data_IF_062046443897
#
_entry.id   IF_062046443897
#
_cell.length_a   1.000
_cell.length_b   1.000
_cell.length_c   1.000
_cell.angle_alpha   90.00
_cell.angle_beta   90.00
_cell.angle_gamma   90.00
#
_symmetry.space_group_name_H-M   'P 1'
#
loop_
_entity.id
_entity.type
_entity.pdbx_description
1 polymer ?
#
# COMPACT_ATOMS: atom_id res chain seq x y z
N UNK A 1 -37.76 33.37 39.60
CA UNK A 1 -36.85 34.42 40.58
C UNK A 1 -35.72 33.17 40.57
N UNK A 2 -34.54 33.97 40.20
CA UNK A 2 -32.75 33.63 40.51
C UNK A 2 -33.18 33.66 42.42
N UNK A 3 -31.54 32.39 42.85
CA UNK A 3 -30.85 31.85 42.03
C UNK A 3 -30.15 31.92 43.68
N UNK A 4 -28.89 30.62 43.41
CA UNK A 4 -27.97 30.29 44.77
C UNK A 4 -28.08 29.38 45.37
N UNK A 5 -27.57 28.94 46.20
CA UNK A 5 -25.76 28.22 45.86
C UNK A 5 -25.89 27.20 46.51
N UNK A 6 -24.70 26.55 45.88
CA UNK A 6 -23.45 25.05 46.30
C UNK A 6 -23.62 25.06 48.58
N UNK A 7 -23.49 23.84 48.29
CA UNK A 7 -21.55 23.10 48.56
C UNK A 7 -21.32 22.00 48.85
N UNK A 8 -20.41 21.66 48.75
CA UNK A 8 -20.17 20.24 48.52
C UNK A 8 -19.93 19.68 49.85
N UNK A 9 -19.88 18.24 49.70
CA UNK A 9 -18.81 17.20 50.41
C UNK A 9 -18.61 15.86 49.56
N UNK A 10 -17.12 15.94 49.38
CA UNK A 10 -16.91 14.57 48.88
C UNK A 10 -16.72 13.14 49.81
N UNK A 11 -17.58 12.42 49.20
CA UNK A 11 -16.78 11.01 50.09
C UNK A 11 -16.35 10.22 48.81
N UNK A 12 -15.32 10.41 48.91
CA UNK A 12 -14.42 9.51 48.32
C UNK A 12 -14.31 7.92 49.31
N UNK A 13 -14.94 7.32 48.31
CA UNK A 13 -15.61 5.56 48.86
C UNK A 13 -14.75 5.13 48.09
N UNK A 14 -13.16 4.41 48.52
CA UNK A 14 -12.64 3.98 47.91
C UNK A 14 -13.41 2.45 46.99
N UNK A 15 -13.11 2.45 45.63
CA UNK A 15 -13.16 1.41 44.55
C UNK A 15 -12.18 -0.27 45.10
N UNK A 16 -13.41 -0.91 45.39
CA UNK A 16 -12.54 -2.35 45.73
C UNK A 16 -12.38 -3.17 44.51
N UNK A 17 -11.33 -3.65 44.78
CA UNK A 17 -10.76 -4.60 44.01
C UNK A 17 -11.60 -5.43 42.86
N UNK A 18 -11.47 -5.10 41.63
CA UNK A 18 -11.92 -5.86 40.77
C UNK A 18 -11.58 -7.34 40.92
N UNK A 19 -12.60 -7.99 41.60
CA UNK A 19 -12.76 -9.23 41.33
C UNK A 19 -13.09 -9.53 39.87
N UNK A 20 -12.63 -10.66 39.63
CA UNK A 20 -12.72 -11.20 38.41
C UNK A 20 -14.64 -11.44 37.80
N UNK A 21 -15.24 -10.60 37.65
CA UNK A 21 -16.56 -10.70 37.58
C UNK A 21 -16.90 -11.81 35.72
N UNK A 22 -17.51 -12.56 36.27
CA UNK A 22 -17.55 -13.75 35.00
C UNK A 22 -18.23 -12.75 34.31
N UNK A 23 -17.44 -13.16 32.65
CA UNK A 23 -18.43 -11.82 31.75
C UNK A 23 -19.84 -12.75 31.48
N UNK A 24 -21.05 -11.71 31.46
CA UNK A 24 -22.40 -12.55 31.42
C UNK A 24 -22.46 -12.80 29.64
N UNK A 25 -23.10 -13.98 29.79
CA UNK A 25 -23.62 -14.89 28.86
C UNK A 25 -23.45 -13.73 27.22
N UNK A 26 -24.38 -12.91 26.81
CA UNK A 26 -24.55 -11.40 26.31
C UNK A 26 -23.00 -10.84 26.04
N UNK A 27 -22.31 -10.64 26.92
CA UNK A 27 -20.97 -10.27 26.89
C UNK A 27 -20.11 -11.20 25.98
N UNK A 28 -20.02 -12.07 26.22
CA UNK A 28 -19.21 -13.01 25.56
C UNK A 28 -19.61 -13.54 24.18
N UNK A 29 -21.21 -13.82 23.89
CA UNK A 29 -21.45 -13.10 22.69
C UNK A 29 -21.16 -12.54 22.03
N UNK A 30 -21.56 -11.13 22.31
CA UNK A 30 -20.92 -10.09 21.43
C UNK A 30 -19.59 -9.99 21.57
N UNK A 31 -18.57 -10.39 22.63
CA UNK A 31 -17.54 -10.32 22.20
C UNK A 31 -17.06 -11.38 21.07
N UNK A 32 -17.90 -12.85 20.81
CA UNK A 32 -17.40 -13.73 20.24
C UNK A 32 -18.11 -13.05 18.46
N UNK A 33 -18.50 -12.09 18.51
CA UNK A 33 -19.19 -11.31 17.15
C UNK A 33 -18.37 -10.05 16.78
N UNK A 34 -17.67 -9.63 17.77
CA UNK A 34 -16.85 -8.29 17.83
C UNK A 34 -15.88 -8.85 17.35
N UNK A 35 -14.91 -10.05 18.10
CA UNK A 35 -13.69 -10.90 17.83
C UNK A 35 -13.72 -10.71 16.13
N UNK A 36 -14.77 -11.49 15.52
CA UNK A 36 -14.27 -11.48 13.90
C UNK A 36 -13.70 -10.29 13.06
N UNK A 37 -14.49 -9.27 13.62
CA UNK A 37 -14.84 -8.00 13.18
C UNK A 37 -13.54 -7.19 13.35
N UNK A 38 -13.34 -7.23 14.85
CA UNK A 38 -11.54 -6.61 15.07
C UNK A 38 -10.39 -7.41 14.63
N UNK A 39 -10.87 -8.60 14.16
CA UNK A 39 -9.52 -9.46 13.57
C UNK A 39 -9.71 -8.83 12.24
N UNK A 40 -10.53 -9.23 11.47
CA UNK A 40 -10.63 -8.91 10.13
C UNK A 40 -10.19 -7.58 9.84
N UNK A 41 -10.49 -6.42 10.64
CA UNK A 41 -9.98 -5.19 10.23
C UNK A 41 -8.40 -5.04 10.85
N UNK A 42 -7.93 -5.83 11.98
CA UNK A 42 -6.48 -5.97 12.47
C UNK A 42 -5.65 -6.61 10.89
N UNK A 43 -6.16 -7.64 10.59
CA UNK A 43 -5.31 -8.62 9.40
C UNK A 43 -5.58 -7.72 7.92
N UNK A 44 -6.29 -6.95 7.85
CA UNK A 44 -6.57 -6.07 6.84
C UNK A 44 -5.47 -4.98 6.58
N UNK A 45 -5.11 -4.03 8.14
CA UNK A 45 -4.85 -3.37 8.44
C UNK A 45 -3.11 -3.44 8.37
N UNK A 46 -2.70 -4.86 9.03
CA UNK A 46 -1.72 -5.88 9.09
C UNK A 46 -1.27 -6.27 7.34
N UNK A 47 -2.23 -6.53 6.58
CA UNK A 47 -1.70 -7.08 5.20
C UNK A 47 -1.17 -6.02 4.74
N UNK A 48 -2.08 -4.59 4.32
CA UNK A 48 -1.54 -3.18 3.88
C UNK A 48 -0.24 -2.76 4.00
N UNK A 49 -0.26 -3.12 5.37
CA UNK A 49 1.32 -2.52 5.84
C UNK A 49 2.41 -3.36 5.16
N UNK A 50 2.05 -4.72 5.19
CA UNK A 50 3.03 -5.88 4.50
C UNK A 50 3.17 -5.70 3.01
N UNK A 51 2.18 -5.31 2.62
CA UNK A 51 2.08 -4.60 1.13
C UNK A 51 3.21 -3.37 1.11
N UNK A 52 3.40 -2.29 1.85
CA UNK A 52 3.83 -1.34 1.62
C UNK A 52 5.31 -1.40 2.09
N UNK A 53 5.59 -2.28 2.68
CA UNK A 53 7.20 -2.67 2.90
C UNK A 53 7.55 -3.44 2.39
N UNK A 54 6.61 -4.49 2.02
CA UNK A 54 6.70 -5.11 0.70
C UNK A 54 7.57 -4.50 -0.59
N UNK A 55 6.64 -3.18 -1.12
CA UNK A 55 6.85 -2.45 -1.88
C UNK A 55 7.97 -1.64 -2.11
N UNK A 56 8.43 -0.88 -0.80
CA UNK A 56 9.44 -0.54 -0.37
C UNK A 56 11.01 -1.50 -0.53
N UNK A 57 10.83 -2.49 -0.28
CA UNK A 57 11.59 -3.52 -0.51
C UNK A 57 12.27 -3.71 -1.90
N UNK A 58 10.87 -3.78 -2.92
CA UNK A 58 10.70 -3.98 -3.94
C UNK A 58 11.38 -3.07 -4.70
N UNK A 59 11.21 -1.87 -4.34
CA UNK A 59 11.74 -0.66 -5.26
C UNK A 59 13.24 -0.64 -5.24
N UNK A 60 13.56 -0.73 -3.75
CA UNK A 60 15.26 -0.71 -3.24
C UNK A 60 15.99 -1.92 -3.96
N UNK A 61 15.32 -2.78 -4.20
CA UNK A 61 15.93 -4.46 -4.92
C UNK A 61 16.31 -3.86 -6.33
N UNK A 62 15.22 -3.34 -6.98
CA UNK A 62 15.58 -2.60 -8.77
C UNK A 62 16.58 -1.59 -8.60
N UNK A 63 16.78 -1.19 -7.63
CA UNK A 63 18.04 0.19 -7.96
C UNK A 63 19.39 -1.07 -7.55
N UNK A 64 19.36 -1.92 -6.26
CA UNK A 64 20.58 -2.75 -6.05
C UNK A 64 20.91 -3.37 -7.35
N UNK A 65 19.51 -4.44 -8.04
CA UNK A 65 19.71 -4.82 -9.05
C UNK A 65 21.02 -4.02 -10.34
N UNK A 66 20.09 -2.70 -10.28
CA UNK A 66 20.10 -2.45 -11.43
C UNK A 66 22.20 -1.01 -11.29
N UNK A 67 22.07 -1.05 -10.11
CA UNK A 67 23.54 -0.85 -9.70
C UNK A 67 23.41 1.14 -8.94
N UNK A 68 22.42 1.08 -9.51
CA UNK A 68 21.90 2.49 -9.12
C UNK A 68 22.30 3.22 -7.64
N UNK A 69 23.73 4.01 -7.71
CA UNK A 69 23.80 3.85 -6.18
C UNK A 69 23.68 5.28 -6.19
N UNK A 70 23.81 6.50 -7.07
CA UNK A 70 23.01 7.66 -6.98
C UNK A 70 21.61 8.04 -6.65
N UNK A 71 21.51 9.32 -5.56
CA UNK A 71 19.75 9.94 -5.67
C UNK A 71 19.66 10.08 -7.24
N UNK A 72 20.47 10.70 -7.88
CA UNK A 72 19.58 11.39 -9.45
C UNK A 72 20.06 10.31 -10.17
N UNK A 73 20.62 9.05 -10.26
CA UNK A 73 20.19 7.91 -11.24
C UNK A 73 18.39 7.10 -10.36
N UNK A 74 18.38 7.25 -9.45
CA UNK A 74 17.43 6.66 -8.76
C UNK A 74 16.25 7.60 -8.76
N UNK A 75 16.32 8.79 -8.56
CA UNK A 75 15.11 9.66 -9.13
C UNK A 75 14.70 9.77 -10.54
N UNK A 76 15.60 9.52 -11.66
CA UNK A 76 15.70 9.34 -12.86
C UNK A 76 14.87 8.40 -13.05
N UNK A 77 15.34 7.04 -12.77
CA UNK A 77 14.56 5.92 -12.80
C UNK A 77 13.40 5.89 -12.31
N UNK A 78 12.75 6.08 -11.30
CA UNK A 78 11.40 5.97 -10.55
C UNK A 78 10.74 7.11 -11.53
N UNK A 79 11.22 8.18 -12.18
CA UNK A 79 10.62 9.46 -13.01
C UNK A 79 9.90 8.61 -14.23
N UNK A 80 11.05 7.16 -14.82
CA UNK A 80 10.34 6.75 -15.79
C UNK A 80 9.63 5.90 -15.36
N UNK A 81 9.66 5.23 -14.26
CA UNK A 81 8.88 3.82 -13.61
C UNK A 81 7.74 4.16 -13.75
N UNK A 82 7.21 5.77 -13.15
CA UNK A 82 5.49 6.18 -13.37
C UNK A 82 5.33 6.86 -14.40
N UNK A 83 6.33 6.94 -15.33
CA UNK A 83 5.60 7.09 -16.72
C UNK A 83 6.05 8.73 -16.91
N UNK A 84 5.55 9.11 -17.51
CA UNK A 84 5.42 10.54 -18.67
C UNK A 84 4.91 11.94 -17.50
N UNK A 85 3.79 11.04 -16.92
CA UNK A 85 2.93 12.12 -16.05
C UNK A 85 2.60 11.13 -14.79
N UNK A 86 4.20 11.37 -13.50
CA UNK A 86 3.93 10.45 -12.37
C UNK A 86 2.85 10.79 -11.93
N UNK A 87 1.79 12.06 -11.72
CA UNK A 87 0.47 12.37 -11.56
C UNK A 87 -0.63 11.56 -12.16
N UNK A 88 -0.68 11.18 -13.23
CA UNK A 88 -1.79 10.24 -13.87
C UNK A 88 -1.84 8.89 -13.45
N UNK A 89 -2.04 8.49 -12.33
CA UNK A 89 -2.50 7.19 -11.94
C UNK A 89 -3.53 6.16 -12.53
N UNK A 90 -3.71 6.75 -14.04
CA UNK A 90 -4.99 6.14 -14.74
C UNK A 90 -3.91 5.42 -15.81
N UNK A 91 -2.81 6.17 -16.04
CA UNK A 91 -2.14 5.51 -17.40
C UNK A 91 -1.91 4.20 -16.90
N UNK A 92 -2.11 3.15 -18.39
CA UNK A 92 -1.64 2.06 -18.55
C UNK A 92 0.03 1.98 -18.50
N UNK A 93 0.18 3.56 -18.94
CA UNK A 93 1.94 3.72 -19.90
C UNK A 93 2.52 3.49 -18.72
N UNK A 94 2.51 3.37 -17.48
CA UNK A 94 3.45 3.01 -16.18
C UNK A 94 4.34 2.04 -16.71
N UNK A 95 5.87 2.22 -16.65
CA UNK A 95 6.78 0.83 -17.12
C UNK A 95 7.16 0.20 -16.14
N UNK A 96 6.26 0.80 -14.51
CA UNK A 96 6.45 -0.54 -13.48
C UNK A 96 5.41 -2.12 -13.58
N UNK A 97 4.34 -1.72 -13.94
CA UNK A 97 2.92 -2.41 -14.36
C UNK A 97 3.68 -3.79 -15.53
N UNK A 98 4.12 -3.52 -15.96
CA UNK A 98 5.06 -4.35 -17.33
C UNK A 98 5.89 -5.38 -17.27
N UNK A 99 5.75 -6.55 -17.62
CA UNK A 99 7.09 -7.36 -17.50
C UNK A 99 8.45 -6.89 -18.43
N UNK A 100 7.61 -6.28 -20.04
CA UNK A 100 8.74 -6.09 -20.38
C UNK A 100 10.05 -4.48 -20.09
N UNK A 101 10.02 -4.17 -18.74
CA UNK A 101 10.55 -3.58 -18.56
C UNK A 101 11.30 -3.79 -17.27
N UNK A 102 11.39 -5.22 -16.56
CA UNK A 102 12.28 -5.66 -15.92
C UNK A 102 13.59 -5.94 -16.73
N UNK A 103 13.78 -5.62 -18.07
CA UNK A 103 14.86 -5.86 -18.52
C UNK A 103 16.09 -4.74 -17.68
N UNK A 104 17.23 -5.55 -17.75
CA UNK A 104 18.42 -4.24 -17.26
C UNK A 104 18.54 -3.55 -18.62
N UNK A 105 18.35 -3.89 -19.72
CA UNK A 105 18.71 -2.57 -20.75
C UNK A 105 17.27 -2.14 -21.20
N UNK A 106 16.76 -2.29 -20.68
CA UNK A 106 15.34 -1.08 -20.68
C UNK A 106 15.58 0.15 -20.73
N UNK A 107 14.86 0.87 -21.67
CA UNK A 107 15.68 2.20 -21.82
C UNK A 107 14.71 3.44 -21.97
N UNK A 108 13.23 3.09 -21.36
CA UNK A 108 12.32 4.05 -21.62
C UNK A 108 11.57 3.79 -22.80
N UNK A 109 12.02 2.86 -23.17
CA UNK A 109 10.89 2.38 -24.54
C UNK A 109 9.00 2.06 -23.99
N UNK A 110 8.31 2.77 -24.69
CA UNK A 110 6.81 2.42 -24.75
C UNK A 110 6.46 1.40 -24.03
N UNK A 111 6.50 0.59 -22.66
CA UNK A 111 6.32 -0.60 -22.11
C UNK A 111 5.33 -1.52 -22.92
N UNK A 112 4.10 -0.90 -23.68
CA UNK A 112 2.61 -1.48 -24.28
C UNK A 112 3.13 -2.14 -25.71
N UNK A 113 4.79 -1.89 -26.47
CA UNK A 113 5.44 -1.92 -27.80
C UNK A 113 6.03 -2.64 -27.33
N UNK A 114 6.94 -2.53 -26.36
CA UNK A 114 8.02 -3.78 -26.47
C UNK A 114 7.91 -4.92 -25.70
N UNK A 115 6.33 -5.43 -25.81
CA UNK A 115 5.72 -6.80 -25.48
C UNK A 115 6.47 -7.09 -23.66
N UNK A 116 4.78 -7.41 -23.45
CA UNK A 116 5.22 -8.21 -22.21
C UNK A 116 3.81 -8.28 -21.26
N UNK A 117 3.42 -9.51 -20.27
CA UNK A 117 1.94 -8.81 -20.05
C UNK A 117 2.13 -7.93 -18.71
N UNK A 118 0.64 -7.05 -19.26
CA UNK A 118 0.46 -6.47 -18.11
C UNK A 118 0.14 -7.04 -17.11
N UNK A 119 0.53 -6.32 -15.79
CA UNK A 119 0.45 -6.51 -14.20
C UNK A 119 1.26 -7.81 -14.05
N UNK A 120 2.34 -7.90 -15.17
CA UNK A 120 3.42 -8.64 -14.83
C UNK A 120 4.44 -7.88 -14.42
N UNK A 121 4.80 -7.21 -14.22
CA UNK A 121 6.25 -6.41 -13.65
C UNK A 121 6.72 -6.19 -12.38
N UNK A 122 7.61 -6.80 -12.64
CA UNK A 122 8.66 -7.56 -11.34
C UNK A 122 8.35 -6.86 -10.07
N UNK A 123 8.25 -5.86 -9.72
CA UNK A 123 8.16 -5.01 -8.58
C UNK A 123 6.98 -5.15 -8.03
N UNK A 124 5.66 -5.15 -8.58
CA UNK A 124 4.34 -5.72 -8.31
C UNK A 124 4.38 -7.23 -8.22
N UNK A 125 4.83 -8.28 -8.88
CA UNK A 125 4.78 -9.64 -8.51
C UNK A 125 5.56 -9.75 -6.95
N UNK A 126 6.58 -8.96 -6.62
CA UNK A 126 7.23 -9.26 -5.55
C UNK A 126 6.34 -8.78 -4.23
N UNK A 127 5.67 -7.89 -4.46
CA UNK A 127 4.42 -7.13 -3.42
C UNK A 127 3.55 -8.43 -3.44
N UNK A 128 2.79 -8.65 -4.47
CA UNK A 128 1.65 -9.84 -4.69
C UNK A 128 2.07 -11.17 -3.71
N UNK A 129 3.57 -11.20 -4.37
CA UNK A 129 3.82 -12.62 -3.76
C UNK A 129 3.77 -12.45 -2.13
N UNK A 130 3.61 -11.67 -1.25
CA UNK A 130 2.99 -11.37 0.21
C UNK A 130 1.95 -12.18 0.43
N UNK A 131 0.53 -11.54 -0.38
CA UNK A 131 -0.66 -12.50 -0.29
C UNK A 131 -0.41 -13.79 -0.48
N UNK A 132 0.35 -14.28 -1.54
CA UNK A 132 0.17 -15.31 -1.93
C UNK A 132 0.84 -16.21 -0.69
N UNK A 133 1.93 -15.58 -0.09
CA UNK A 133 2.63 -16.56 0.70
C UNK A 133 2.12 -16.19 1.74
N UNK A 134 1.05 -15.26 2.45
CA UNK A 134 0.31 -15.18 3.72
C UNK A 134 -0.98 -16.18 3.93
N UNK A 135 -1.60 -16.17 2.68
CA UNK A 135 -2.71 -17.21 1.86
C UNK A 135 -2.21 -18.86 1.51
N UNK A 136 -1.00 -18.78 1.11
CA UNK A 136 -0.26 -20.39 1.19
C UNK A 136 0.41 -21.00 2.45
N UNK A 137 0.36 -20.06 3.65
CA UNK A 137 0.97 -20.31 4.58
C UNK A 137 0.17 -20.60 5.79
N UNK A 138 -1.03 -20.52 5.96
CA UNK A 138 -2.17 -20.52 6.36
C UNK A 138 -2.67 -22.28 6.64
N UNK A 139 -2.86 -22.69 7.80
CA UNK A 139 -2.96 -24.54 7.40
C UNK A 139 -4.25 -24.48 6.54
N UNK A 140 -4.76 -25.14 6.16
CA UNK A 140 -5.92 -25.50 5.68
C UNK A 140 -7.24 -25.55 6.15
N UNK A 141 -7.00 -26.03 7.54
CA UNK A 141 -7.95 -25.95 8.46
C UNK A 141 -8.22 -24.30 9.47
N UNK A 142 -7.13 -23.73 8.88
CA UNK A 142 -6.83 -22.49 10.00
C UNK A 142 -7.86 -21.41 9.54
N UNK A 143 -7.66 -21.01 8.03
CA UNK A 143 -8.81 -20.81 7.08
C UNK A 143 -9.49 -20.98 6.92
N UNK A 144 -10.28 -22.06 6.93
CA UNK A 144 -11.89 -22.93 6.99
C UNK A 144 -12.24 -22.64 7.69
N UNK A 145 -11.85 -22.71 9.34
CA UNK A 145 -12.32 -22.36 10.53
C UNK A 145 -12.84 -20.70 10.72
N UNK A 146 -12.33 -20.38 10.21
CA UNK A 146 -12.53 -18.70 9.72
C UNK A 146 -13.88 -18.20 8.63
N UNK A 147 -14.14 -19.38 7.81
CA UNK A 147 -15.20 -19.14 6.34
C UNK A 147 -14.37 -18.34 5.33
N UNK A 148 -13.00 -18.55 5.61
CA UNK A 148 -12.39 -17.79 4.46
C UNK A 148 -12.19 -19.12 3.44
N UNK A 149 -12.93 -18.81 2.27
CA UNK A 149 -12.25 -19.38 0.93
C UNK A 149 -11.32 -18.62 0.29
N UNK A 150 -9.60 -18.89 0.13
CA UNK A 150 -8.75 -17.89 -0.91
C UNK A 150 -9.58 -17.74 -2.25
N UNK A 151 -9.50 -17.04 -3.18
CA UNK A 151 -10.28 -16.42 -4.22
C UNK A 151 -8.81 -17.20 -5.50
N UNK A 152 -9.29 -18.11 -6.36
CA UNK A 152 -8.51 -18.29 -7.20
C UNK A 152 -8.01 -17.20 -8.19
N UNK A 153 -8.94 -16.04 -8.14
CA UNK A 153 -8.45 -14.98 -8.89
C UNK A 153 -8.53 -13.61 -7.78
N UNK A 154 -7.58 -13.37 -6.96
CA UNK A 154 -7.29 -12.88 -5.59
C UNK A 154 -7.00 -11.07 -6.46
N UNK A 155 -8.37 -10.88 -7.03
CA UNK A 155 -8.33 -9.02 -7.83
C UNK A 155 -7.45 -8.32 -6.77
N UNK A 156 -8.56 -8.33 -5.63
CA UNK A 156 -7.75 -6.98 -4.35
C UNK A 156 -6.88 -6.99 -4.25
N UNK A 157 -6.13 -7.91 -3.85
CA UNK A 157 -4.61 -8.08 -3.95
C UNK A 157 -3.40 -7.83 -4.64
N UNK A 158 -4.48 -8.03 -5.97
CA UNK A 158 -3.38 -7.87 -7.06
C UNK A 158 -3.36 -5.44 -7.43
N UNK A 159 -4.54 -5.54 -7.18
CA UNK A 159 -5.04 -3.99 -6.79
C UNK A 159 -4.03 -3.66 -5.68
N UNK A 160 -4.17 -3.90 -5.05
CA UNK A 160 -3.41 -3.35 -3.52
C UNK A 160 -1.89 -3.41 -4.07
N UNK A 161 -1.76 -4.27 -4.86
CA UNK A 161 0.16 -4.18 -4.93
C UNK A 161 0.83 -3.78 -5.57
N UNK A 162 -0.21 -3.28 -6.99
CA UNK A 162 0.00 -2.05 -7.98
C UNK A 162 -0.13 -0.89 -7.19
N UNK A 163 -0.85 -0.37 -6.69
CA UNK A 163 -1.21 1.02 -5.05
C UNK A 163 0.13 0.85 -4.75
N UNK A 164 0.67 -0.04 -3.85
CA UNK A 164 1.36 -0.42 -3.10
C UNK A 164 3.05 0.04 -3.82
N UNK A 165 3.49 -0.51 -4.73
CA UNK A 165 4.28 -0.24 -5.83
C UNK A 165 4.60 1.53 -6.17
N UNK A 166 3.27 1.70 -6.45
CA UNK A 166 2.93 3.47 -7.07
C UNK A 166 3.46 4.18 -6.00
N UNK A 167 2.79 3.92 -4.65
CA UNK A 167 2.97 4.76 -3.45
C UNK A 167 4.53 4.80 -3.52
N UNK A 168 5.08 3.63 -3.48
CA UNK A 168 6.49 3.54 -3.05
C UNK A 168 7.40 4.40 -4.05
N UNK A 169 7.30 4.10 -5.48
CA UNK A 169 7.95 4.79 -5.99
C UNK A 169 7.34 6.43 -6.24
N UNK A 170 6.39 7.32 -5.65
CA UNK A 170 6.26 8.26 -5.55
C UNK A 170 6.91 8.81 -4.14
N UNK A 171 7.04 7.74 -3.03
CA UNK A 171 7.62 8.32 -1.88
C UNK A 171 9.46 8.44 -2.40
N UNK A 172 9.61 7.94 -3.76
CA UNK A 172 10.70 7.92 -3.97
C UNK A 172 11.25 8.52 -5.28
N UNK A 173 10.60 9.76 -5.32
CA UNK A 173 10.73 10.79 -6.90
C UNK A 173 12.31 11.44 -6.64
N UNK A 174 12.48 11.54 -5.29
CA UNK A 174 13.75 12.27 -5.13
C UNK A 174 14.71 11.75 -5.24
N UNK A 175 14.62 10.66 -5.56
CA UNK A 175 15.99 9.41 -5.62
C UNK A 175 16.51 9.16 -3.85
N UNK A 176 15.53 9.28 -2.90
CA UNK A 176 15.59 8.85 -1.51
C UNK A 176 14.36 7.98 -1.37
N UNK A 177 13.94 7.55 -0.50
CA UNK A 177 12.57 6.85 0.11
C UNK A 177 12.03 7.67 1.11
N UNK A 178 11.20 8.50 1.06
CA UNK A 178 10.89 9.67 1.79
C UNK A 178 9.53 9.08 1.71
N UNK A 179 9.07 8.31 3.31
CA UNK A 179 7.55 7.82 3.65
C UNK A 179 7.44 9.57 4.41
N UNK A 180 6.11 10.18 4.26
CA UNK A 180 5.65 10.87 4.79
C UNK A 180 5.47 10.95 6.50
N UNK A 181 6.38 11.67 7.07
CA UNK A 181 6.26 11.03 8.54
C UNK A 181 5.00 12.53 8.90
N UNK A 182 4.29 11.94 10.17
CA UNK A 182 3.46 12.69 10.67
C UNK A 182 1.91 11.78 11.11
N UNK A 183 1.03 12.62 12.42
CA UNK A 183 0.04 11.93 13.05
C UNK A 183 -1.42 11.88 11.60
N UNK A 184 -0.64 13.40 11.01
CA UNK A 184 -1.64 13.69 9.47
C UNK A 184 -1.60 11.75 8.86
N UNK A 185 -2.86 11.34 8.54
CA UNK A 185 -2.72 10.36 8.10
C UNK A 185 -2.47 10.20 6.68
N UNK A 186 -1.41 10.05 6.55
CA UNK A 186 -0.83 10.11 4.80
C UNK A 186 0.56 9.37 4.41
N UNK A 187 0.74 8.04 5.38
CA UNK A 187 1.57 7.40 5.75
C UNK A 187 0.45 6.14 5.72
N UNK A 188 -0.30 6.39 6.56
CA UNK A 188 -1.44 5.24 7.05
C UNK A 188 -1.81 4.70 5.48
N UNK A 189 -1.89 3.22 5.76
CA UNK A 189 -2.65 2.56 4.47
C UNK A 189 -4.37 2.33 4.48
N UNK A 190 -4.95 3.82 4.94
CA UNK A 190 -5.81 4.11 5.09
C UNK A 190 -7.12 4.00 3.94
N UNK A 191 -8.51 4.26 3.86
CA UNK A 191 -9.37 4.39 2.72
C UNK A 191 -9.13 5.80 2.74
N UNK A 192 -8.79 6.53 3.01
CA UNK A 192 -8.90 7.58 3.00
C UNK A 192 -7.61 8.05 2.30
N UNK A 193 -6.33 7.65 1.83
CA UNK A 193 -5.53 7.45 1.96
C UNK A 193 -5.26 6.73 0.63
N UNK A 194 -6.03 5.98 0.21
CA UNK A 194 -5.51 4.39 -0.51
C UNK A 194 -6.71 3.94 -1.04
N UNK A 195 -8.19 4.47 -1.00
CA UNK A 195 -9.19 4.41 -1.27
C UNK A 195 -9.80 5.51 -2.55
N UNK A 196 -10.53 5.29 -2.88
CA UNK A 196 -11.09 6.07 -4.47
C UNK A 196 -11.58 7.25 -3.31
N UNK A 197 -12.00 8.53 -3.82
CA UNK A 197 -12.39 9.23 -2.89
C UNK A 197 -13.69 10.68 -4.28
N UNK A 198 -14.64 11.34 -3.26
CA UNK A 198 -15.54 11.95 -4.32
C UNK A 198 -14.91 13.48 -4.05
N UNK A 199 -14.34 13.88 -5.52
CA UNK A 199 -13.96 15.37 -5.78
C UNK A 199 -15.08 16.11 -5.66
N UNK A 200 -15.18 17.43 -5.42
CA UNK A 200 -16.61 18.65 -5.62
C UNK A 200 -15.26 19.25 -6.47
N UNK A 201 -16.57 19.03 -8.01
CA UNK A 201 -16.56 19.94 -9.27
C UNK A 201 -17.22 20.86 -9.77
N UNK A 202 -16.95 22.24 -9.89
CA UNK A 202 -17.77 23.08 -10.69
C UNK A 202 -17.96 22.78 -12.52
N UNK A 203 -18.92 23.00 -12.59
CA UNK A 203 -19.68 22.49 -14.12
C UNK A 203 -20.34 23.35 -14.08
N UNK A 204 -20.45 24.31 -15.36
CA UNK A 204 -21.29 25.69 -15.35
C UNK A 204 -21.78 26.35 -14.75
N UNK A 205 -21.10 26.37 -13.41
CA UNK A 205 -21.78 27.36 -11.66
C UNK A 205 -22.41 26.48 -10.71
N UNK A 206 -22.18 24.80 -11.10
CA UNK A 206 -22.98 24.03 -10.56
C UNK A 206 -21.75 23.17 -9.95
N UNK A 207 -22.13 23.23 -8.71
CA UNK A 207 -21.27 21.88 -8.11
C UNK A 207 -21.55 20.25 -8.02
N UNK A 208 -20.89 19.67 -9.07
CA UNK A 208 -21.19 18.24 -8.70
C UNK A 208 -20.22 17.39 -8.00
N UNK A 209 -20.46 16.11 -7.25
CA UNK A 209 -19.21 15.62 -6.81
C UNK A 209 -18.95 14.27 -7.77
N UNK A 210 -17.90 14.54 -7.86
CA UNK A 210 -17.29 13.81 -9.14
C UNK A 210 -16.14 12.62 -8.35
N UNK A 211 -16.51 11.17 -8.63
CA UNK A 211 -15.94 9.99 -7.82
C UNK A 211 -14.49 9.79 -8.65
N UNK A 212 -13.61 10.42 -8.16
CA UNK A 212 -12.17 10.32 -8.16
C UNK A 212 -11.17 8.36 -7.56
N UNK A 213 -11.32 8.05 -8.51
CA UNK A 213 -10.96 6.55 -9.08
C UNK A 213 -9.07 6.01 -8.25
N UNK A 214 -8.73 6.02 -7.15
CA UNK A 214 -7.52 5.94 -6.68
C UNK A 214 -6.93 4.43 -6.61
N UNK A 215 -8.06 3.92 -5.80
CA UNK A 215 -7.78 2.02 -5.57
C UNK A 215 -8.23 1.14 -6.42
N UNK A 216 -9.35 2.00 -7.33
CA UNK A 216 -10.11 0.61 -8.21
C UNK A 216 -9.56 0.96 -9.56
N UNK A 217 -8.88 1.68 -9.59
CA UNK A 217 -8.68 2.66 -11.20
C UNK A 217 -8.33 1.53 -12.24
N UNK A 218 -7.58 0.31 -11.87
CA UNK A 218 -7.52 -0.90 -12.64
C UNK A 218 -8.33 -2.12 -12.70
N UNK A 219 -9.47 -1.68 -12.09
CA UNK A 219 -10.24 -2.57 -11.15
C UNK A 219 -11.21 -3.32 -12.61
N UNK A 220 -11.70 -2.42 -13.54
CA UNK A 220 -12.16 -2.60 -15.07
C UNK A 220 -10.93 -3.83 -15.72
N UNK A 221 -9.79 -3.55 -16.02
CA UNK A 221 -8.67 -3.58 -16.36
C UNK A 221 -8.35 -5.49 -15.84
N UNK A 222 -8.28 -5.53 -14.57
CA UNK A 222 -7.97 -6.78 -13.55
C UNK A 222 -9.60 -7.58 -13.82
N UNK A 223 -10.43 -7.21 -14.27
CA UNK A 223 -11.79 -7.96 -14.13
C UNK A 223 -11.97 -8.56 -15.47
N UNK A 224 -11.43 -8.16 -16.25
CA UNK A 224 -11.57 -8.83 -17.56
C UNK A 224 -10.00 -9.52 -18.30
N UNK A 225 -9.50 -9.95 -16.69
CA UNK A 225 -8.38 -10.73 -17.03
C UNK A 225 -9.17 -12.23 -17.45
N UNK A 226 -8.98 -13.07 -18.43
CA UNK A 226 -8.94 -14.01 -18.94
C UNK A 226 -8.19 -15.29 -17.98
N UNK A 227 -8.38 -16.51 -17.74
CA UNK A 227 -8.22 -17.69 -16.81
C UNK A 227 -6.57 -17.56 -17.20
N UNK A 228 -5.92 -17.85 -18.25
CA UNK A 228 -4.58 -18.22 -18.73
C UNK A 228 -3.69 -16.53 -18.12
N UNK A 229 -4.26 -15.67 -18.59
CA UNK A 229 -3.74 -14.58 -17.55
C UNK A 229 -3.72 -14.60 -16.16
N UNK A 230 -4.47 -15.12 -15.42
CA UNK A 230 -4.04 -15.06 -14.07
C UNK A 230 -3.42 -16.32 -14.04
N UNK A 231 -3.49 -17.72 -14.95
CA UNK A 231 -2.35 -18.25 -14.21
C UNK A 231 -1.38 -17.95 -14.14
N UNK A 232 -0.80 -16.81 -15.32
CA UNK A 232 0.39 -16.26 -15.43
C UNK A 232 0.86 -15.73 -14.31
N UNK A 233 0.17 -14.93 -13.87
CA UNK A 233 0.20 -13.46 -12.41
C UNK A 233 0.29 -14.73 -11.26
N UNK A 234 -0.44 -15.50 -10.85
CA UNK A 234 -0.52 -16.11 -9.84
C UNK A 234 1.03 -17.49 -10.05
N UNK A 235 1.27 -17.76 -10.95
CA UNK A 235 2.63 -18.58 -10.91
C UNK A 235 3.98 -17.87 -11.32
N UNK A 236 3.85 -16.80 -11.80
CA UNK A 236 4.65 -15.93 -11.47
C UNK A 236 4.85 -14.65 -10.41
N UNK A 237 4.08 -14.92 -9.51
CA UNK A 237 4.06 -14.33 -8.41
C UNK A 237 4.90 -15.90 -7.39
N UNK A 238 4.47 -16.65 -7.31
CA UNK A 238 4.47 -17.89 -6.64
C UNK A 238 6.38 -18.04 -6.72
N UNK A 239 6.72 -17.43 -8.27
CA UNK A 239 8.16 -17.78 -8.05
C UNK A 239 8.95 -16.66 -7.21
N UNK A 240 8.18 -15.61 -6.43
CA UNK A 240 9.23 -15.07 -5.48
C UNK A 240 8.80 -15.09 -3.85
N UNK A 241 7.61 -15.94 -3.92
CA UNK A 241 7.67 -16.69 -2.38
C UNK A 241 8.79 -17.35 -1.76
N UNK A 242 9.42 -16.61 -0.89
CA UNK A 242 10.62 -17.86 -0.08
C UNK A 242 11.84 -17.36 -0.29
N UNK A 243 12.09 -16.50 -1.65
CA UNK A 243 13.28 -15.98 -1.98
C UNK A 243 13.35 -14.80 -1.61
N UNK A 244 14.24 -15.34 -0.29
CA UNK A 244 15.01 -14.11 0.35
C UNK A 244 16.26 -13.82 -0.86
N UNK A 245 16.58 -12.03 -0.55
CA UNK A 245 17.40 -11.63 -2.03
C UNK A 245 18.81 -12.23 -1.49
N UNK A 246 19.18 -13.80 -1.20
CA UNK A 246 20.41 -14.45 -0.94
C UNK A 246 20.95 -14.60 -2.95
N UNK A 247 21.69 -14.00 -2.84
CA UNK A 247 22.74 -13.92 -4.05
C UNK A 247 22.66 -13.53 -5.13
N UNK A 248 22.81 -12.13 -5.37
CA UNK A 248 23.45 -11.06 -6.37
C UNK A 248 24.09 -10.58 -5.94
N UNK A 249 24.08 -10.07 -4.63
CA UNK A 249 24.88 -9.36 -3.39
C UNK A 249 26.32 -9.87 -2.66
N UNK A 250 26.61 -11.18 -3.11
CA UNK A 250 27.94 -10.69 -2.04
C UNK A 250 28.69 -10.28 -2.56
N UNK A 251 29.43 -9.51 -2.21
CA UNK A 251 30.10 -8.00 -2.29
C UNK A 251 29.67 -6.52 -2.25
N UNK A 252 29.81 -6.24 -0.89
CA UNK A 252 30.56 -5.09 -0.14
C UNK A 252 29.01 -4.93 1.01
N UNK A 253 30.06 -5.37 1.97
CA UNK A 253 29.16 -4.26 3.18
C UNK A 253 29.75 -2.90 3.06
N UNK A 254 29.27 -1.66 3.54
CA UNK A 254 29.65 -0.30 4.15
C UNK A 254 29.00 0.22 4.99
N UNK A 255 29.13 0.45 6.28
CA UNK A 255 28.62 1.16 7.31
C UNK A 255 28.68 2.65 6.99
N UNK A 256 28.09 3.83 7.10
CA UNK A 256 27.90 5.10 6.67
C UNK A 256 26.88 5.71 7.63
N UNK A 257 26.88 6.03 8.89
CA UNK A 257 26.13 7.03 9.66
C UNK A 257 25.70 7.93 8.89
N UNK A 258 24.69 8.46 9.00
CA UNK A 258 24.16 9.71 8.47
C UNK A 258 24.20 11.31 9.05
N UNK A 259 24.51 12.16 8.80
CA UNK A 259 24.32 13.39 9.59
C UNK A 259 22.91 13.90 8.90
N UNK A 260 22.57 14.30 9.89
CA UNK A 260 21.03 15.23 10.13
C UNK A 260 21.07 16.56 9.78
N UNK A 261 19.73 17.10 9.24
CA UNK A 261 19.56 18.56 9.19
C UNK A 261 20.23 19.61 8.16
N UNK A 262 18.98 20.46 7.43
CA UNK A 262 18.15 21.54 7.52
C UNK A 262 17.10 21.38 6.32
N UNK A 263 15.87 22.30 6.60
CA UNK A 263 14.58 22.30 5.71
C UNK A 263 15.42 23.68 5.74
N UNK A 264 14.63 23.98 3.85
CA UNK A 264 14.33 25.90 3.63
C UNK A 264 13.00 24.69 2.63
N UNK A 265 11.73 26.19 3.19
CA UNK A 265 10.73 26.12 2.07
C UNK A 265 10.93 27.50 1.43
N UNK A 266 10.44 27.02 0.03
CA UNK A 266 9.12 28.19 -0.78
C UNK A 266 8.59 27.72 -1.66
N UNK A 267 7.41 28.04 -2.48
CA UNK A 267 6.47 27.89 -3.17
C UNK A 267 6.88 28.50 -4.75
N UNK A 268 5.94 27.72 -5.31
CA UNK A 268 4.85 27.92 -6.74
C UNK A 268 4.24 27.26 -7.06
N UNK A 269 2.85 27.33 -7.43
CA UNK A 269 1.49 26.65 -7.09
C UNK A 269 1.52 26.62 -9.12
N UNK A 270 1.10 25.30 -8.95
CA UNK A 270 0.38 24.75 -10.04
C UNK A 270 -0.47 23.60 -9.89
N UNK A 271 -1.88 24.20 -9.64
CA UNK A 271 -3.21 23.02 -9.06
C UNK A 271 -3.12 21.58 -8.75
N UNK A 272 -3.10 21.32 -7.73
CA UNK A 272 -2.36 19.85 -7.01
C UNK A 272 -3.46 19.16 -6.00
N UNK A 273 -3.57 18.16 -6.00
CA UNK A 273 -3.98 16.84 -5.15
C UNK A 273 -3.61 17.24 -3.54
N UNK A 274 -4.47 18.18 -2.66
CA UNK A 274 -4.28 19.05 -1.59
C UNK A 274 -3.82 18.26 -0.49
N UNK A 275 -3.64 16.50 -0.51
CA UNK A 275 -3.22 15.34 0.33
C UNK A 275 -1.55 15.44 0.31
N UNK A 276 -0.86 16.30 -0.84
CA UNK A 276 0.46 16.25 -1.03
C UNK A 276 1.17 17.37 -1.63
N UNK A 277 0.74 18.55 -1.15
CA UNK A 277 1.46 19.49 -0.73
C UNK A 277 2.49 19.62 0.31
#
# INVERSE_FOLDING_TARGET
MFDENEEHTVLISSTPYLGKRKATRDEVELFQLIKPLVRNQVLAAEWKTQFALAAIKAVHAEWDRRDLDTPDQRASWVSQMLGPDPRDRHSKNRPFLWRATDSLTWSGQDPNTCGGGLFLGRMVLKVFAEHLSIVGSSTPGALEALGFVPSSKPRGALMLSIQAVNRALEYSLTGKTEVPQGNDKTGHFSKENWGDYERLTTVNGQDYRKPVKRATVFAATINALDDQRWAAIIDAGKAFIGKKETSERRGRARVGAAPLLEVQESDDEVIQDSMYM
#
